data_IF_789653095863
#
_entry.id   IF_789653095863
#
_cell.length_a   1.000
_cell.length_b   1.000
_cell.length_c   1.000
_cell.angle_alpha   90.00
_cell.angle_beta   90.00
_cell.angle_gamma   90.00
#
_symmetry.space_group_name_H-M   'P 1'
#
loop_
_entity.id
_entity.type
_entity.pdbx_description
1 polymer ?
#
# COMPACT_ATOMS: atom_id res chain seq x y z
N UNK A 1 0.40 12.84 17.48
CA UNK A 1 1.17 13.24 16.38
C UNK A 1 1.31 11.84 16.31
N UNK A 2 0.86 10.89 15.24
CA UNK A 2 1.24 9.48 14.83
C UNK A 2 2.55 9.32 14.79
N UNK A 3 3.31 10.02 13.58
CA UNK A 3 4.89 10.38 13.60
C UNK A 3 5.18 11.19 13.65
N UNK A 4 6.45 11.13 14.08
CA UNK A 4 7.45 11.99 14.37
C UNK A 4 7.96 12.90 13.32
N UNK A 5 8.19 14.47 12.80
CA UNK A 5 8.49 14.59 11.60
C UNK A 5 10.15 14.71 12.13
N UNK A 6 10.67 14.59 10.22
CA UNK A 6 12.45 14.81 10.38
C UNK A 6 12.99 16.02 10.26
N UNK A 7 14.08 16.74 10.55
CA UNK A 7 14.24 17.74 9.94
C UNK A 7 14.39 17.89 8.69
N UNK A 8 14.86 16.78 8.20
CA UNK A 8 14.15 16.68 6.58
C UNK A 8 13.59 16.87 5.86
N UNK A 9 11.98 16.47 6.27
CA UNK A 9 10.77 16.05 6.30
C UNK A 9 11.00 14.70 5.26
N UNK A 10 11.87 13.93 5.43
CA UNK A 10 11.56 12.50 4.55
C UNK A 10 12.00 11.60 5.21
N UNK A 11 13.22 11.44 6.10
CA UNK A 11 13.88 10.35 6.41
C UNK A 11 12.81 9.35 7.03
N UNK A 12 12.35 10.53 8.23
CA UNK A 12 11.18 9.39 9.09
C UNK A 12 10.23 9.10 8.45
N UNK A 13 9.62 9.78 7.73
CA UNK A 13 8.49 9.69 6.67
C UNK A 13 8.50 8.56 5.75
N UNK A 14 9.53 8.63 5.34
CA UNK A 14 9.49 7.26 4.41
C UNK A 14 9.69 6.29 5.29
N UNK A 15 10.55 5.95 6.39
CA UNK A 15 11.24 4.92 7.42
C UNK A 15 9.49 4.44 7.56
N UNK A 16 8.62 5.46 7.98
CA UNK A 16 7.41 5.09 8.46
C UNK A 16 6.24 4.58 7.32
N UNK A 17 6.60 5.03 6.05
CA UNK A 17 5.58 4.41 5.10
C UNK A 17 6.33 2.78 4.55
N UNK A 18 7.17 2.52 4.81
CA UNK A 18 8.13 1.36 4.68
C UNK A 18 7.43 0.39 6.17
N UNK A 19 7.50 0.99 7.23
CA UNK A 19 6.62 0.23 8.43
C UNK A 19 5.31 -0.09 7.98
N UNK A 20 4.55 0.89 7.59
CA UNK A 20 2.88 0.59 7.25
C UNK A 20 2.90 -0.14 5.98
N UNK A 21 3.17 0.06 5.09
CA UNK A 21 3.03 -1.25 3.75
C UNK A 21 3.68 -2.69 4.31
N UNK A 22 4.31 -2.61 5.10
CA UNK A 22 4.92 -3.93 5.11
C UNK A 22 3.68 -4.40 6.77
N UNK A 23 3.27 -3.62 7.42
CA UNK A 23 2.18 -3.87 8.08
C UNK A 23 0.93 -4.14 7.12
N UNK A 24 0.67 -3.51 6.50
CA UNK A 24 -0.09 -3.77 5.08
C UNK A 24 -0.16 -5.37 4.55
N UNK A 25 1.31 -5.47 4.35
CA UNK A 25 1.24 -6.51 3.32
C UNK A 25 1.15 -7.79 4.33
N UNK A 26 1.32 -7.68 5.73
CA UNK A 26 1.28 -8.58 6.65
C UNK A 26 -0.15 -8.67 7.08
N UNK A 27 -0.77 -7.91 7.07
CA UNK A 27 -2.24 -8.15 7.12
C UNK A 27 -2.83 -8.93 6.18
N UNK A 28 -2.49 -8.27 5.03
CA UNK A 28 -3.30 -8.96 4.26
C UNK A 28 -3.17 -10.22 3.57
N UNK A 29 -1.60 -10.73 4.01
CA UNK A 29 -1.07 -12.06 3.84
C UNK A 29 -2.06 -12.81 5.37
N UNK A 30 -2.33 -12.38 6.43
CA UNK A 30 -2.90 -13.02 7.07
C UNK A 30 -3.89 -13.49 7.05
N UNK A 31 -4.98 -12.60 6.36
CA UNK A 31 -6.35 -12.48 6.11
C UNK A 31 -6.36 -13.57 4.75
N UNK A 32 -5.35 -13.64 3.54
CA UNK A 32 -5.61 -15.37 2.46
C UNK A 32 -4.90 -16.17 3.21
N UNK A 33 -4.38 -16.54 4.13
CA UNK A 33 -3.96 -17.82 4.99
C UNK A 33 -4.95 -18.07 6.19
N UNK A 34 -6.34 -17.43 6.61
CA UNK A 34 -7.42 -17.54 7.28
C UNK A 34 -8.23 -18.10 6.47
N UNK A 35 -8.96 -18.06 5.51
CA UNK A 35 -9.32 -17.65 4.15
C UNK A 35 -9.03 -19.44 3.92
N UNK A 36 -7.91 -19.73 3.39
CA UNK A 36 -7.00 -21.01 3.13
C UNK A 36 -7.24 -21.90 4.14
N UNK A 37 -6.74 -21.38 5.12
CA UNK A 37 -7.40 -22.36 6.36
C UNK A 37 -9.07 -22.90 6.45
N UNK A 38 -10.24 -22.27 5.75
CA UNK A 38 -11.40 -22.61 5.83
C UNK A 38 -11.93 -21.67 6.97
N UNK A 39 -11.75 -20.66 7.37
CA UNK A 39 -12.19 -19.86 9.01
C UNK A 39 -13.26 -18.80 8.06
N UNK A 40 -14.03 -19.12 8.65
CA UNK A 40 -15.45 -18.38 8.69
C UNK A 40 -15.00 -17.01 7.54
N UNK A 41 -15.67 -16.88 6.48
CA UNK A 41 -15.29 -15.50 5.60
C UNK A 41 -15.98 -14.34 5.95
N UNK A 42 -16.97 -14.61 6.71
CA UNK A 42 -17.41 -13.02 7.19
C UNK A 42 -16.62 -11.93 8.25
N UNK A 43 -16.14 -13.00 9.86
CA UNK A 43 -15.49 -12.57 9.99
C UNK A 43 -13.89 -12.21 9.76
N UNK A 44 -13.65 -13.18 9.21
CA UNK A 44 -12.02 -13.03 8.57
C UNK A 44 -12.53 -11.94 7.49
N UNK A 45 -12.69 -11.33 6.88
CA UNK A 45 -12.70 -10.32 6.12
C UNK A 45 -13.04 -9.07 6.30
N UNK A 46 -14.42 -9.25 6.99
CA UNK A 46 -14.77 -7.73 7.74
C UNK A 46 -13.73 -7.47 8.83
N UNK A 47 -13.47 -8.23 9.87
CA UNK A 47 -12.18 -7.72 10.72
C UNK A 47 -10.92 -7.76 10.15
N UNK A 48 -10.21 -8.35 8.87
CA UNK A 48 -9.01 -8.19 8.48
C UNK A 48 -8.99 -6.89 7.53
N UNK A 49 -10.43 -6.11 6.76
CA UNK A 49 -10.49 -5.61 5.59
C UNK A 49 -10.65 -4.57 7.20
N UNK A 50 -11.30 -4.71 8.01
CA UNK A 50 -11.29 -3.08 9.48
C UNK A 50 -9.85 -2.62 9.40
N UNK A 51 -8.47 -3.71 9.75
CA UNK A 51 -7.48 -3.27 10.21
C UNK A 51 -6.98 -2.42 8.97
N UNK A 52 -6.57 -3.79 7.75
CA UNK A 52 -5.88 -3.14 6.85
C UNK A 52 -7.11 -1.90 5.88
N UNK A 53 -7.57 -1.42 6.16
CA UNK A 53 -8.49 0.27 6.26
C UNK A 53 -7.60 1.06 6.90
N UNK A 54 -8.13 1.06 8.30
CA UNK A 54 -6.69 1.79 8.87
C UNK A 54 -5.55 1.74 8.77
N UNK A 55 -4.54 1.12 8.61
CA UNK A 55 -3.00 1.29 8.30
C UNK A 55 -2.54 1.49 6.63
N UNK A 56 -4.00 1.09 5.85
CA UNK A 56 -4.85 1.90 4.60
C UNK A 56 -4.29 3.73 4.75
N UNK A 57 -4.70 3.74 5.64
CA UNK A 57 -5.40 5.15 5.41
C UNK A 57 -3.92 5.60 6.07
N UNK A 58 -3.21 5.28 7.34
CA UNK A 58 -1.95 5.51 7.42
C UNK A 58 -1.07 5.76 6.53
N UNK A 59 -0.76 4.88 5.96
CA UNK A 59 0.23 4.56 4.84
C UNK A 59 0.15 5.59 3.49
N UNK A 60 -1.55 5.64 3.01
CA UNK A 60 -1.41 6.31 1.98
C UNK A 60 -1.32 8.17 2.34
N UNK A 61 -1.73 8.79 3.27
CA UNK A 61 -1.24 9.79 3.79
C UNK A 61 -0.14 10.21 3.70
N UNK A 62 0.80 9.23 4.14
CA UNK A 62 2.45 9.35 4.13
C UNK A 62 2.65 9.68 2.35
N UNK A 63 2.14 8.85 1.67
CA UNK A 63 2.32 8.78 -0.07
C UNK A 63 2.17 10.08 -0.48
N UNK A 64 1.15 10.78 -0.02
CA UNK A 64 0.67 11.92 -0.55
C UNK A 64 1.46 12.94 -0.16
N UNK A 65 1.87 13.32 1.63
CA UNK A 65 2.89 14.09 1.62
C UNK A 65 4.31 14.01 1.48
N UNK A 66 4.91 12.19 1.18
CA UNK A 66 5.89 12.74 0.77
C UNK A 66 6.12 12.96 -0.84
N UNK A 67 5.38 12.90 -1.67
CA UNK A 67 5.37 13.26 -3.49
C UNK A 67 5.19 15.02 -3.41
N UNK A 68 4.17 15.46 -2.44
CA UNK A 68 4.59 16.71 -1.98
C UNK A 68 6.17 17.16 -1.30
N UNK A 69 6.89 16.69 -0.63
CA UNK A 69 8.39 16.78 -0.12
C UNK A 69 8.91 16.54 -1.00
N UNK A 70 8.97 15.93 -1.95
CA UNK A 70 10.07 15.65 -3.60
C UNK A 70 9.45 16.91 -4.19
N UNK A 71 8.55 17.13 -4.58
CA UNK A 71 7.97 17.76 -5.59
C UNK A 71 9.02 19.02 -5.36
N UNK A 72 9.43 19.50 -6.90
CA UNK A 72 10.61 20.53 -7.34
C UNK A 72 9.25 22.11 -7.68
N UNK A 73 9.68 23.13 -6.61
CA UNK A 73 8.80 24.52 -6.14
C UNK A 73 8.53 24.57 -7.85
N UNK A 74 9.16 24.96 -8.87
CA UNK A 74 9.09 24.81 -10.20
C UNK A 74 7.72 24.04 -11.00
N UNK A 75 7.74 22.55 -10.78
CA UNK A 75 7.12 21.50 -11.32
C UNK A 75 5.96 20.73 -10.40
N UNK A 76 5.69 21.40 -9.57
CA UNK A 76 4.74 20.93 -8.67
C UNK A 76 3.62 20.17 -9.22
N UNK A 77 3.34 20.79 -9.74
CA UNK A 77 1.59 20.75 -10.65
C UNK A 77 1.97 19.37 -11.85
N UNK A 78 2.74 19.52 -12.80
CA UNK A 78 3.66 18.25 -13.45
C UNK A 78 3.96 16.70 -12.32
N UNK A 79 4.60 16.77 -11.17
CA UNK A 79 4.90 16.16 -10.47
C UNK A 79 3.64 15.30 -9.70
N UNK A 80 2.82 16.37 -9.24
CA UNK A 80 1.39 15.52 -8.69
C UNK A 80 0.14 15.18 -9.94
N UNK A 81 0.46 15.64 -11.14
CA UNK A 81 0.15 15.00 -12.53
C UNK A 81 0.30 13.53 -12.49
N UNK A 82 1.59 13.39 -12.74
CA UNK A 82 2.28 11.87 -12.76
C UNK A 82 2.12 10.89 -11.80
N UNK A 83 1.84 11.92 -10.35
CA UNK A 83 1.25 11.46 -9.23
C UNK A 83 0.12 10.44 -9.29
N UNK A 84 -0.75 10.79 -9.53
CA UNK A 84 -2.27 10.53 -10.24
C UNK A 84 -2.05 10.00 -11.10
N UNK A 85 -1.79 9.93 -12.17
CA UNK A 85 -1.73 9.10 -13.24
C UNK A 85 -1.27 7.77 -12.75
N UNK A 86 0.17 7.77 -12.06
CA UNK A 86 0.00 6.20 -11.85
C UNK A 86 -0.52 5.61 -10.46
N UNK A 87 -1.29 6.53 -9.76
CA UNK A 87 -2.20 5.79 -8.74
C UNK A 87 -3.57 5.42 -9.31
N UNK A 88 -4.00 6.29 -10.96
CA UNK A 88 -5.37 5.55 -11.82
C UNK A 88 -4.70 4.52 -12.47
N UNK A 89 -3.76 4.40 -13.27
CA UNK A 89 -3.00 3.37 -13.83
C UNK A 89 -2.95 1.85 -12.59
N UNK A 90 -2.21 2.08 -11.35
CA UNK A 90 -2.57 1.27 -10.37
C UNK A 90 -3.63 0.57 -9.75
N UNK A 91 -4.77 1.69 -9.69
CA UNK A 91 -5.83 0.95 -9.65
C UNK A 91 -6.84 -0.10 -10.66
N UNK A 92 -6.50 0.55 -12.22
CA UNK A 92 -6.71 -0.03 -13.15
C UNK A 92 -6.42 -1.49 -13.72
N UNK A 93 -5.15 -1.77 -13.05
CA UNK A 93 -3.84 -3.08 -13.22
C UNK A 93 -4.37 -3.92 -11.69
N UNK A 94 -4.73 -3.38 -10.77
CA UNK A 94 -4.90 -3.96 -9.79
C UNK A 94 -6.38 -4.57 -9.86
N UNK A 95 -7.38 -3.77 -10.50
CA UNK A 95 -8.74 -4.54 -10.84
C UNK A 95 -8.67 -5.57 -11.49
N UNK A 96 -8.10 -5.20 -12.84
CA UNK A 96 -7.97 -6.41 -13.65
C UNK A 96 -6.94 -7.68 -13.45
N UNK A 97 -5.87 -7.39 -13.00
CA UNK A 97 -5.16 -8.44 -11.79
C UNK A 97 -6.09 -9.15 -11.11
N UNK A 98 -7.08 -8.64 -10.18
CA UNK A 98 -7.59 -9.41 -9.26
C UNK A 98 -9.02 -10.27 -9.69
N UNK A 99 -9.00 -9.39 -10.98
CA UNK A 99 -10.36 -10.25 -11.85
C UNK A 99 -9.73 -11.28 -11.98
N UNK A 100 -8.88 -11.85 -13.06
CA UNK A 100 -7.56 -12.76 -13.49
C UNK A 100 -7.41 -13.85 -12.38
N UNK A 101 -7.25 -13.36 -11.16
CA UNK A 101 -6.12 -14.02 -9.89
C UNK A 101 -7.75 -14.80 -9.61
N UNK A 102 -9.13 -14.12 -9.54
CA UNK A 102 -10.00 -14.59 -8.65
C UNK A 102 -10.18 -15.69 -9.75
N UNK A 103 -10.56 -15.26 -11.24
CA UNK A 103 -11.03 -17.10 -11.98
C UNK A 103 -9.47 -18.16 -11.70
N UNK A 104 -8.54 -17.59 -11.29
CA UNK A 104 -7.89 -18.95 -11.03
C UNK A 104 -7.93 -19.33 -9.94
N UNK A 105 -7.45 -18.72 -8.73
CA UNK A 105 -7.33 -19.11 -7.25
C UNK A 105 -8.58 -18.25 -6.20
N UNK A 106 -9.36 -17.87 -6.74
CA UNK A 106 -10.65 -17.39 -5.93
C UNK A 106 -10.33 -16.25 -4.77
N UNK A 107 -10.36 -16.14 -3.89
CA UNK A 107 -10.40 -14.94 -3.04
C UNK A 107 -8.91 -15.00 -2.69
N UNK A 108 -8.99 -16.23 -2.19
CA UNK A 108 -7.40 -16.26 -1.65
C UNK A 108 -6.03 -16.10 -2.34
N UNK A 109 -6.70 -16.34 -3.48
CA UNK A 109 -5.91 -15.89 -4.94
C UNK A 109 -5.29 -14.28 -5.16
N UNK A 110 -6.55 -13.44 -4.61
CA UNK A 110 -6.65 -11.73 -4.79
C UNK A 110 -5.43 -11.44 -3.87
N UNK A 111 -5.88 -12.00 -2.37
CA UNK A 111 -5.24 -11.23 -1.30
C UNK A 111 -4.08 -11.78 -1.62
N UNK A 112 -3.77 -13.16 -1.98
CA UNK A 112 -2.19 -13.34 -2.34
C UNK A 112 -1.23 -12.34 -2.98
N UNK A 113 -2.06 -12.51 -4.71
CA UNK A 113 -1.87 -11.57 -5.51
C UNK A 113 -1.03 -9.87 -4.90
N UNK A 114 -2.73 -9.62 -4.10
CA UNK A 114 -2.17 -8.01 -3.65
C UNK A 114 -1.11 -8.04 -2.06
N UNK A 115 -0.71 -8.74 -1.39
CA UNK A 115 0.49 -9.24 -0.87
C UNK A 115 1.87 -9.39 -1.32
N UNK A 116 1.72 -9.72 -2.74
CA UNK A 116 3.18 -9.37 -3.35
C UNK A 116 3.20 -7.81 -3.90
N UNK A 117 1.99 -7.54 -4.61
CA UNK A 117 2.30 -6.20 -4.80
C UNK A 117 2.65 -5.42 -4.02
N UNK A 118 2.02 -5.23 -2.45
CA UNK A 118 2.21 -4.36 -1.46
C UNK A 118 3.96 -4.52 -1.15
N UNK A 119 4.10 -6.54 -0.86
CA UNK A 119 5.85 -6.12 -0.83
C UNK A 119 6.96 -5.61 -1.36
N UNK A 120 6.38 -5.73 -3.32
CA UNK A 120 6.91 -5.15 -4.02
C UNK A 120 7.21 -3.87 -3.72
N UNK A 121 5.92 -2.94 -3.43
CA UNK A 121 5.95 -1.89 -3.44
C UNK A 121 6.76 -1.19 -2.06
N UNK A 122 7.04 -1.95 -0.92
CA UNK A 122 7.92 -1.88 0.27
C UNK A 122 9.37 -1.98 -0.48
N UNK A 123 9.48 -3.09 -1.09
CA UNK A 123 10.99 -3.26 -1.88
C UNK A 123 11.07 -1.84 -2.71
N UNK A 124 10.97 -1.43 -3.51
CA UNK A 124 10.98 -0.36 -4.44
C UNK A 124 10.81 0.78 -3.82
N UNK A 125 10.42 1.08 -2.34
CA UNK A 125 10.50 2.13 -1.69
C UNK A 125 11.70 2.36 -0.79
N UNK A 126 12.13 1.16 -0.36
CA UNK A 126 13.67 1.14 -0.06
C UNK A 126 14.60 1.56 -0.59
N UNK A 127 14.51 1.33 -2.11
CA UNK A 127 15.45 2.45 -3.46
C UNK A 127 15.48 4.03 -3.43
N UNK A 128 14.24 4.58 -2.90
CA UNK A 128 14.09 5.85 -2.55
C UNK A 128 15.43 6.31 -1.37
N UNK A 129 16.41 7.48 -2.09
CA UNK A 129 17.28 8.20 -1.31
C UNK A 129 16.89 8.24 -0.14
N UNK A 130 17.20 8.22 1.17
CA UNK A 130 17.49 8.80 2.34
C UNK A 130 18.10 9.50 2.09
N UNK A 131 18.28 11.19 3.38
CA UNK A 131 18.77 12.24 3.25
C UNK A 131 20.30 11.59 3.48
#
# INVERSE_FOLDING_TARGET
RMITRSADGRSTEIKAALNWVYGLAGVTSLIALMINAGIDPTWTLVGGLAVFGFLFAVNSSLHSYLILAFADRNDVALDVGFYYMANAAGRLGGTLLSGWAYQIAGMAGCLGAATVMLILAGVITMIIPRA
#
